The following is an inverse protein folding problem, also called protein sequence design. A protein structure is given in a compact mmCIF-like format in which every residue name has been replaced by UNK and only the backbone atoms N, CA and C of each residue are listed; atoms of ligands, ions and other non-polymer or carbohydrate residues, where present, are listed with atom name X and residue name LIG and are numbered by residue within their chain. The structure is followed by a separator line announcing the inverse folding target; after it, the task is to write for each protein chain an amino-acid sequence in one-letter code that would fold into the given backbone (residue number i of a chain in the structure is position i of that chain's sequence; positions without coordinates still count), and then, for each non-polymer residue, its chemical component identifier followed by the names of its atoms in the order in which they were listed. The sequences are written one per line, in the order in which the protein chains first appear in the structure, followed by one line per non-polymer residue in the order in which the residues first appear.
data_IF_249167276699
#
_entry.id   IF_249167276699
#
_cell.length_a   1.000
_cell.length_b   1.000
_cell.length_c   1.000
_cell.angle_alpha   90.00
_cell.angle_beta   90.00
_cell.angle_gamma   90.00
#
_symmetry.space_group_name_H-M   'P 1'
#
loop_
_entity.id
_entity.type
_entity.pdbx_description
1 polymer ?
#
# COMPACT_ATOMS: atom_id res chain seq x y z
N UNK A 1 26.20 5.13 3.25
CA UNK A 1 25.86 5.77 1.77
C UNK A 1 26.61 5.29 0.53
N UNK A 2 26.36 5.77 -0.36
CA UNK A 2 27.35 5.35 -1.53
C UNK A 2 27.49 6.28 -2.32
N UNK A 3 28.68 6.78 -3.26
CA UNK A 3 29.40 7.42 -3.76
C UNK A 3 29.66 8.61 -3.28
N UNK A 4 30.12 8.64 -1.69
CA UNK A 4 29.94 9.63 -0.88
C UNK A 4 28.58 10.77 -0.70
N UNK A 5 27.83 10.10 -1.03
CA UNK A 5 26.81 10.74 -0.23
C UNK A 5 25.49 9.91 0.92
N UNK A 6 24.33 10.32 1.23
CA UNK A 6 23.63 9.33 1.45
C UNK A 6 22.52 8.83 0.22
N UNK A 7 21.77 7.70 0.63
CA UNK A 7 21.27 7.05 -0.74
C UNK A 7 19.99 8.02 -1.24
N UNK A 8 19.28 8.23 0.09
CA UNK A 8 17.78 9.44 0.01
C UNK A 8 18.70 10.60 -0.51
N UNK A 9 19.70 10.97 -1.07
CA UNK A 9 20.25 12.26 -1.60
C UNK A 9 20.13 12.34 -3.12
N UNK A 10 20.37 11.07 -3.44
CA UNK A 10 19.84 11.01 -4.99
C UNK A 10 18.76 11.12 -5.36
N UNK A 11 18.45 11.88 -6.54
CA UNK A 11 17.23 12.57 -7.49
C UNK A 11 16.16 11.31 -7.80
N UNK A 12 16.45 10.24 -8.37
CA UNK A 12 15.60 9.55 -8.17
C UNK A 12 15.11 8.75 -7.32
N UNK A 13 15.96 8.16 -6.27
CA UNK A 13 15.46 8.10 -5.02
C UNK A 13 14.55 9.12 -4.13
N UNK A 14 14.63 10.24 -4.56
CA UNK A 14 13.61 11.09 -3.80
C UNK A 14 12.10 11.00 -4.86
N UNK A 15 12.40 11.01 -5.69
CA UNK A 15 11.15 10.84 -6.68
C UNK A 15 10.34 9.82 -5.81
N UNK A 16 11.39 8.64 -5.87
CA UNK A 16 10.38 7.73 -5.17
C UNK A 16 10.08 7.73 -4.19
N UNK A 17 10.89 8.29 -2.93
CA UNK A 17 10.27 8.67 -1.68
C UNK A 17 8.96 9.66 -1.83
N UNK A 18 8.94 10.55 -2.79
CA UNK A 18 7.82 11.77 -2.95
C UNK A 18 6.50 10.79 -3.34
N UNK A 19 6.91 10.26 -4.47
CA UNK A 19 5.41 9.10 -4.70
C UNK A 19 5.08 8.49 -3.54
N UNK A 20 5.62 7.73 -3.08
CA UNK A 20 5.44 6.54 -2.09
C UNK A 20 4.60 7.68 -0.57
N UNK A 21 5.21 9.14 -0.22
CA UNK A 21 4.50 9.72 0.26
C UNK A 21 3.13 10.17 -0.12
N UNK A 22 3.22 10.59 -1.34
CA UNK A 22 1.91 11.05 -2.13
C UNK A 22 0.70 10.28 -2.10
N UNK A 23 0.90 8.88 -2.43
CA UNK A 23 0.16 7.68 -2.46
C UNK A 23 -0.71 7.44 -1.01
N UNK A 24 1.16 7.11 0.04
CA UNK A 24 -0.11 6.88 1.38
C UNK A 24 -0.78 8.31 1.95
N UNK A 25 -0.36 9.38 1.84
CA UNK A 25 -1.57 10.27 1.79
C UNK A 25 -2.59 10.37 1.22
N UNK A 26 -2.57 9.90 0.33
CA UNK A 26 -3.91 9.97 -0.05
C UNK A 26 -5.02 8.71 0.50
N UNK A 27 -4.10 7.14 0.38
CA UNK A 27 -4.77 6.23 1.28
C UNK A 27 -4.62 6.41 2.44
N UNK A 28 -4.49 7.65 3.29
CA UNK A 28 -5.10 7.80 4.73
C UNK A 28 -6.48 8.88 4.73
N UNK A 29 -6.29 9.65 3.46
CA UNK A 29 -7.64 10.45 3.22
C UNK A 29 -8.41 9.73 3.32
N UNK A 30 -8.66 8.86 2.16
CA UNK A 30 -9.78 7.95 1.78
C UNK A 30 -9.64 6.87 3.26
N UNK A 31 -9.32 6.34 3.90
CA UNK A 31 -9.19 5.13 4.30
C UNK A 31 -10.05 6.08 6.07
N UNK A 32 -9.82 7.09 5.93
CA UNK A 32 -10.17 8.07 7.38
C UNK A 32 -11.91 8.78 7.09
N UNK A 33 -11.83 8.76 6.09
CA UNK A 33 -13.59 8.99 5.13
C UNK A 33 -14.06 7.68 5.65
N UNK A 34 -14.02 6.54 5.31
CA UNK A 34 -14.34 5.47 5.22
C UNK A 34 -14.64 4.56 6.45
N UNK A 35 -13.61 5.44 7.53
CA UNK A 35 -13.72 5.23 8.80
C UNK A 35 -14.83 6.23 9.53
N UNK A 36 -14.73 7.52 8.91
CA UNK A 36 -16.01 8.33 9.60
C UNK A 36 -17.59 7.77 8.97
N UNK A 37 -17.60 7.60 7.82
CA UNK A 37 -18.56 6.57 7.51
C UNK A 37 -19.51 5.78 8.01
N UNK A 38 -18.03 4.81 8.36
CA UNK A 38 -18.69 3.46 8.85
C UNK A 38 -19.32 3.73 10.05
N UNK A 39 -18.69 4.81 10.79
CA UNK A 39 -19.38 5.24 12.52
C UNK A 39 -20.46 5.44 12.15
N UNK A 40 -20.43 6.37 10.72
CA UNK A 40 -22.25 6.96 11.06
C UNK A 40 -23.35 5.93 10.18
N UNK A 41 -22.59 4.67 10.21
CA UNK A 41 -23.45 3.71 9.27
C UNK A 41 -23.71 3.68 8.32
N UNK A 42 -23.26 4.67 7.35
CA UNK A 42 -23.51 5.33 5.77
C UNK A 42 -22.32 4.58 5.35
N UNK A 43 -20.88 4.02 5.49
CA UNK A 43 -20.23 3.27 4.50
C UNK A 43 -20.78 1.87 3.52
N UNK A 44 -21.04 1.96 2.37
CA UNK A 44 -21.63 1.09 1.45
C UNK A 44 -20.15 -0.28 1.92
N UNK A 45 -21.05 -1.43 1.13
CA UNK A 45 -19.86 -2.44 1.16
C UNK A 45 -18.72 -2.31 -0.13
N UNK A 46 -18.95 -1.23 -1.23
CA UNK A 46 -18.27 -0.98 -2.27
C UNK A 46 -17.09 0.09 -1.85
N UNK A 47 -17.68 0.82 -0.63
CA UNK A 47 -16.73 1.83 -0.90
C UNK A 47 -15.56 1.14 0.51
N UNK A 48 -16.15 -0.10 1.34
CA UNK A 48 -15.36 -0.87 1.99
C UNK A 48 -14.58 -1.76 1.22
N UNK A 49 -14.54 -2.45 0.25
CA UNK A 49 -14.20 -3.06 -0.67
C UNK A 49 -13.17 -2.38 -1.47
N UNK A 50 -13.52 -1.03 -2.14
CA UNK A 50 -12.80 0.00 -2.54
C UNK A 50 -11.08 0.50 -1.67
N UNK A 51 -11.25 0.81 -0.38
CA UNK A 51 -10.39 0.97 0.70
C UNK A 51 -9.66 -0.31 0.76
N UNK A 52 -10.15 -1.65 0.94
CA UNK A 52 -9.24 -2.59 1.20
C UNK A 52 -8.51 -2.96 -0.25
N UNK A 53 -8.75 -3.30 -1.37
CA UNK A 53 -8.22 -3.80 -2.06
C UNK A 53 -7.15 -2.84 -2.92
N UNK A 54 -7.38 -1.29 -2.89
CA UNK A 54 -6.54 -0.81 -2.87
C UNK A 54 -5.20 0.06 -2.09
N UNK A 55 -4.94 0.05 -1.13
CA UNK A 55 -4.91 0.15 -0.08
C UNK A 55 -3.68 -1.32 0.54
N UNK A 56 -4.28 -2.26 0.43
CA UNK A 56 -3.52 -3.57 0.19
C UNK A 56 -2.46 -3.49 -1.47
N UNK A 57 -2.94 -3.53 -2.20
CA UNK A 57 -1.88 -3.12 -3.61
C UNK A 57 -0.87 -1.87 -3.21
N UNK A 58 -1.24 -0.68 -2.75
CA UNK A 58 -0.26 -0.32 -2.36
C UNK A 58 0.34 -0.38 -1.54
N UNK A 59 0.07 -0.95 -0.57
CA UNK A 59 1.27 -1.67 0.59
C UNK A 59 2.40 -1.97 -0.23
N UNK A 60 1.68 -3.36 -1.09
CA UNK A 60 2.77 -4.27 -1.78
C UNK A 60 3.84 -3.51 -2.77
N UNK A 61 3.26 -2.28 -3.55
CA UNK A 61 4.19 -1.65 -3.92
C UNK A 61 4.90 -0.61 -3.22
N UNK A 62 4.79 -0.05 -2.45
CA UNK A 62 5.71 0.61 -1.26
C UNK A 62 6.37 -0.06 -0.82
N UNK A 63 6.58 -1.32 0.08
CA UNK A 63 7.27 -2.18 0.76
C UNK A 63 8.29 -2.74 -0.65
N UNK A 64 7.74 -3.34 -1.17
CA UNK A 64 8.81 -3.24 -2.69
C UNK A 64 9.51 -2.38 -2.76
N UNK A 65 9.63 -1.07 -3.19
CA UNK A 65 10.17 -0.56 -3.34
C UNK A 65 10.99 0.27 -2.24
N UNK A 66 10.61 0.22 -0.84
CA UNK A 66 11.66 0.09 0.37
C UNK A 66 12.56 -0.89 0.47
N UNK A 67 12.12 -2.01 -0.29
CA UNK A 67 12.96 -3.15 -0.33
C UNK A 67 14.21 -2.88 -1.12
N UNK A 68 13.87 -2.52 -2.05
CA UNK A 68 14.49 -2.13 -3.33
C UNK A 68 15.85 -0.85 -2.82
N UNK A 69 14.95 0.26 -2.32
CA UNK A 69 16.18 0.92 -1.28
C UNK A 69 16.81 0.57 -0.61
N UNK A 70 16.81 -0.47 0.30
CA UNK A 70 17.68 -0.79 1.31
C UNK A 70 18.80 -2.05 -0.08
N UNK A 71 18.75 -2.22 -0.70
CA UNK A 71 19.39 -3.25 -1.93
C UNK A 71 19.64 -4.66 -1.05
N UNK A 72 20.70 -4.89 -0.94
CA UNK A 72 20.91 -6.75 -0.54
C UNK A 72 20.78 -6.83 0.64
N UNK A 73 20.63 -5.75 1.18
CA UNK A 73 20.06 -5.58 3.11
C UNK A 73 18.94 -6.14 2.98
N UNK A 74 17.97 -5.74 1.85
CA UNK A 74 16.59 -5.21 2.34
C UNK A 74 15.84 -6.59 2.03
N UNK A 75 16.95 -7.94 1.67
CA UNK A 75 16.43 -9.41 1.60
C UNK A 75 16.67 -9.83 2.78
N UNK A 76 17.51 -9.49 3.44
CA UNK A 76 17.94 -10.17 5.06
C UNK A 76 17.08 -9.83 6.18
N UNK A 77 17.02 -11.34 6.61
CA UNK A 77 15.59 -11.46 7.65
C UNK A 77 15.80 -10.50 8.79
N UNK A 78 17.27 -10.26 9.12
CA UNK A 78 17.65 -9.49 10.11
C UNK A 78 17.19 -8.06 9.86
N UNK A 79 16.85 -7.35 8.61
CA UNK A 79 16.15 -6.18 8.73
C UNK A 79 14.80 -6.41 8.33
N UNK A 80 13.77 -5.19 9.03
CA UNK A 80 12.67 -5.51 9.20
C UNK A 80 11.97 -5.25 7.66
N UNK A 81 12.23 -4.74 6.90
CA UNK A 81 11.66 -4.79 6.01
C UNK A 81 11.93 -5.76 5.15
N UNK A 82 12.55 -6.73 5.04
CA UNK A 82 12.27 -8.23 4.94
C UNK A 82 11.28 -9.22 4.81
N UNK A 83 10.84 -8.72 6.55
CA UNK A 83 8.97 -9.35 6.84
C UNK A 83 8.35 -8.74 6.37
N UNK A 84 8.59 -6.94 6.48
CA UNK A 84 7.21 -6.23 6.23
C UNK A 84 7.00 -6.67 4.61
N UNK A 85 8.27 -7.05 3.55
CA UNK A 85 7.60 -7.33 2.68
C UNK A 85 7.01 -8.63 2.16
N UNK A 86 7.35 -9.85 3.27
CA UNK A 86 6.97 -11.21 3.28
C UNK A 86 5.13 -10.94 3.51
N UNK A 87 5.34 -9.83 4.81
CA UNK A 87 3.75 -10.10 5.63
C UNK A 87 2.77 -9.35 4.69
N UNK A 88 3.08 -8.23 3.76
CA UNK A 88 2.62 -7.85 2.65
C UNK A 88 1.99 -8.48 1.33
N UNK A 89 2.57 -9.61 1.48
CA UNK A 89 1.74 -10.25 0.46
C UNK A 89 0.36 -11.37 0.72
N UNK A 90 0.35 -10.57 1.77
CA UNK A 90 -0.85 -12.41 2.24
C UNK A 90 -2.21 -11.31 2.17
N UNK A 91 -1.70 -10.05 1.98
CA UNK A 91 -2.98 -8.89 2.87
C UNK A 91 -3.77 -8.86 1.33
N UNK A 92 -3.43 -8.95 -0.13
CA UNK A 92 -4.52 -9.02 -1.28
C UNK A 92 -4.94 -10.37 -1.48
N UNK A 93 -5.00 -11.34 -0.09
CA UNK A 93 -5.81 -12.55 -0.06
C UNK A 93 -6.77 -12.62 0.66
N UNK A 94 -6.30 -12.75 2.11
CA UNK A 94 -7.22 -13.23 3.01
C UNK A 94 -8.06 -11.74 3.40
N UNK A 95 -9.39 -12.01 3.74
CA UNK A 95 -10.41 -11.12 4.15
C UNK A 95 -11.02 -10.88 2.31
N UNK A 96 -10.67 -11.81 1.66
CA UNK A 96 -11.47 -11.85 0.28
C UNK A 96 -10.35 -11.16 -0.73
N UNK A 97 -9.98 -11.90 -1.88
CA UNK A 97 -8.81 -11.20 -2.97
C UNK A 97 -9.32 -9.47 -3.36
N UNK A 98 -7.66 -9.32 -3.86
CA UNK A 98 -8.37 -8.35 -4.88
C UNK A 98 -9.12 -8.40 -5.89
N UNK A 99 -9.32 -9.61 -6.58
CA UNK A 99 -10.12 -9.79 -7.37
C UNK A 99 -11.63 -9.45 -6.69
N UNK A 100 -12.17 -10.10 -6.10
CA UNK A 100 -13.40 -10.32 -5.21
C UNK A 100 -13.73 -8.72 -4.78
N UNK A 101 -12.33 -8.14 -4.48
CA UNK A 101 -13.22 -6.59 -3.93
C UNK A 101 -13.58 -5.68 -5.05
N UNK A 102 -12.59 -5.73 -6.29
CA UNK A 102 -13.00 -5.38 -7.58
C UNK A 102 -14.56 -5.78 -8.13
N UNK A 103 -14.66 -7.31 -7.78
CA UNK A 103 -16.02 -7.51 -8.53
C UNK A 103 -17.56 -7.11 -7.58
N UNK A 104 -17.16 -7.07 -6.18
CA UNK A 104 -17.90 -5.87 -5.53
C UNK A 104 -18.30 -4.77 -5.57
N UNK A 105 -17.12 -4.12 -6.08
CA UNK A 105 -17.11 -2.62 -7.05
C UNK A 105 -18.28 -2.76 -8.07
N UNK A 106 -17.72 -3.84 -8.87
CA UNK A 106 -18.13 -3.95 -10.21
C UNK A 106 -19.90 -4.18 -10.58
N UNK A 107 -20.41 -4.66 -9.52
CA UNK A 107 -21.73 -5.11 -9.19
C UNK A 107 -22.28 -3.98 -8.69
N UNK A 108 -21.75 -3.14 -7.70
CA UNK A 108 -22.25 -1.83 -7.25
C UNK A 108 -22.53 -0.88 -8.20
N UNK A 109 -21.78 -0.90 -9.15
CA UNK A 109 -21.82 0.03 -10.26
C UNK A 109 -23.23 -0.32 -11.48
N UNK A 110 -23.56 -1.98 -11.20
CA UNK A 110 -25.15 -2.06 -12.14
C UNK A 110 -24.32 -3.27 -13.55
N UNK A 111 -22.85 -3.65 -13.35
CA UNK A 111 -22.26 -4.27 -14.22
C UNK A 111 -22.43 -5.74 -13.84
#
# INVERSE_FOLDING_TARGET
TAFGRPIGKFQHNRFLLAEMKTETEIARVFVDRCITELNAGNLSPAEAAMAKWWTTELQKKVVDQCLQLHGGYGYMMEYPIAKAYLDSRVQTIYGGTTEIMKEIVGRAMGF
#
